data_IF_976893694184
#
_entry.id   IF_976893694184
#
_cell.length_a   1.000
_cell.length_b   1.000
_cell.length_c   1.000
_cell.angle_alpha   90.00
_cell.angle_beta   90.00
_cell.angle_gamma   90.00
#
_symmetry.space_group_name_H-M   'P 1'
#
loop_
_entity.id
_entity.type
_entity.pdbx_description
1 polymer ?
#
# COMPACT_ATOMS: atom_id res chain seq x y z
N UNK A 1 -4.38 24.19 29.48
CA UNK A 1 -4.89 23.59 28.62
C UNK A 1 -5.57 22.41 29.12
N UNK A 2 -6.69 22.10 28.28
CA UNK A 2 -7.94 21.21 28.67
C UNK A 2 -7.64 19.79 28.09
N UNK A 3 -6.87 19.65 27.83
CA UNK A 3 -5.98 18.28 26.90
C UNK A 3 -5.80 17.11 28.18
N UNK A 4 -6.20 16.08 27.92
CA UNK A 4 -5.90 15.15 29.11
C UNK A 4 -4.60 15.23 29.19
N UNK A 5 -3.71 14.53 30.15
CA UNK A 5 -2.77 13.84 30.66
C UNK A 5 -2.42 12.75 30.12
N UNK A 6 -0.92 12.61 29.34
CA UNK A 6 -0.51 10.88 29.14
C UNK A 6 -1.00 9.73 29.99
N UNK A 7 -0.90 9.82 31.07
CA UNK A 7 -1.36 9.31 32.01
C UNK A 7 -2.98 8.80 31.97
N UNK A 8 -3.52 9.89 31.91
CA UNK A 8 -5.15 9.61 32.24
C UNK A 8 -5.66 8.70 30.36
N UNK A 9 -4.42 8.87 29.42
CA UNK A 9 -5.12 8.06 28.35
C UNK A 9 -4.22 7.18 28.14
N UNK A 10 -3.11 6.57 28.52
CA UNK A 10 -2.24 5.62 28.27
C UNK A 10 -3.06 4.15 28.28
N UNK A 11 -3.75 3.80 28.72
CA UNK A 11 -4.45 2.70 28.79
C UNK A 11 -5.13 2.36 28.05
N UNK A 12 -5.87 3.48 26.97
CA UNK A 12 -7.21 3.88 25.64
C UNK A 12 -5.50 3.41 25.09
N UNK A 13 -4.59 3.92 25.06
CA UNK A 13 -3.44 3.96 23.84
C UNK A 13 -3.01 2.68 23.58
N UNK A 14 -2.62 2.21 24.83
CA UNK A 14 -2.05 0.42 24.63
C UNK A 14 -2.68 0.04 23.96
N UNK A 15 -4.21 -0.14 24.13
CA UNK A 15 -5.10 -1.17 23.90
C UNK A 15 -5.41 -0.56 22.36
N UNK A 16 -5.46 0.60 21.71
CA UNK A 16 -5.58 0.92 20.56
C UNK A 16 -4.26 0.85 19.72
N UNK A 17 -3.39 0.48 20.52
CA UNK A 17 -1.92 -0.80 19.27
C UNK A 17 -2.02 -1.19 19.38
N UNK A 18 -2.22 -2.41 20.11
CA UNK A 18 -2.13 -3.73 20.48
C UNK A 18 -2.52 -4.60 19.17
N UNK A 19 -1.67 -5.12 19.12
CA UNK A 19 -1.45 -6.19 17.96
C UNK A 19 -1.24 -5.25 16.41
N UNK A 20 -1.03 -3.85 16.70
CA UNK A 20 -1.00 -3.63 14.89
C UNK A 20 0.70 -3.18 14.71
N UNK A 21 0.99 -3.08 13.30
CA UNK A 21 2.29 -2.32 12.92
C UNK A 21 1.77 -0.73 13.24
N UNK A 22 3.35 -0.23 13.82
CA UNK A 22 3.51 1.54 14.20
C UNK A 22 4.18 1.52 12.78
N UNK A 23 4.01 2.38 11.80
CA UNK A 23 4.39 3.10 10.67
C UNK A 23 4.82 4.38 10.99
N UNK A 24 6.28 5.18 11.55
CA UNK A 24 6.87 6.42 12.24
C UNK A 24 7.87 6.49 11.22
N UNK A 25 7.98 7.63 11.20
CA UNK A 25 9.10 8.44 10.34
C UNK A 25 10.14 9.10 11.05
N UNK A 26 11.19 7.95 11.35
CA UNK A 26 12.24 8.28 12.37
C UNK A 26 11.79 7.54 13.48
N UNK A 27 11.76 6.59 13.49
CA UNK A 27 10.86 5.23 15.03
C UNK A 27 11.62 5.95 16.15
N UNK A 28 13.21 5.65 15.62
CA UNK A 28 13.89 5.70 16.79
C UNK A 28 13.76 6.87 17.97
N UNK A 29 13.44 7.57 17.45
CA UNK A 29 13.04 9.24 18.01
C UNK A 29 11.75 8.96 18.74
N UNK A 30 10.89 9.32 17.98
CA UNK A 30 9.54 8.84 18.69
C UNK A 30 9.15 7.81 19.71
N UNK A 31 9.73 6.56 19.39
CA UNK A 31 9.85 5.07 20.72
C UNK A 31 10.64 5.99 21.59
N UNK A 32 11.99 6.36 21.85
CA UNK A 32 12.18 6.70 22.90
C UNK A 32 11.38 7.77 24.00
N UNK A 33 10.88 8.40 23.07
CA UNK A 33 9.96 9.56 23.65
C UNK A 33 8.82 8.46 24.67
N UNK A 34 7.98 8.52 23.53
CA UNK A 34 7.14 7.55 24.36
C UNK A 34 7.40 5.95 25.19
N UNK A 35 8.65 5.13 25.22
CA UNK A 35 8.67 4.55 26.53
C UNK A 35 9.23 4.95 27.39
N UNK A 36 10.00 6.17 27.58
CA UNK A 36 10.32 6.76 28.64
C UNK A 36 8.58 7.28 28.75
N UNK A 37 7.96 8.23 28.47
CA UNK A 37 6.35 8.47 28.49
C UNK A 37 5.55 7.04 29.65
N UNK A 38 5.50 5.94 29.02
CA UNK A 38 5.17 4.55 29.96
C UNK A 38 6.24 4.12 30.68
N UNK A 39 7.09 4.41 30.71
CA UNK A 39 7.91 4.13 31.58
C UNK A 39 7.84 5.22 33.23
N UNK A 40 7.47 6.32 33.14
CA UNK A 40 7.10 6.96 34.34
C UNK A 40 6.26 6.87 34.73
N UNK A 41 4.79 5.94 34.01
CA UNK A 41 3.27 5.52 34.25
C UNK A 41 4.01 4.05 34.64
N UNK A 42 4.57 3.42 35.21
CA UNK A 42 4.70 2.21 35.47
C UNK A 42 4.30 0.92 34.31
N UNK A 43 4.09 2.07 33.15
CA UNK A 43 3.57 0.62 31.82
C UNK A 43 5.23 -0.07 31.26
N UNK A 44 4.85 -1.32 30.53
CA UNK A 44 5.47 -1.93 29.64
C UNK A 44 5.84 -0.88 28.55
N UNK A 45 7.27 -1.05 27.63
CA UNK A 45 7.55 -0.43 26.48
C UNK A 45 6.83 -0.75 25.21
N UNK A 46 6.68 -0.31 24.22
CA UNK A 46 5.98 -0.73 23.04
C UNK A 46 6.71 -2.06 22.40
N UNK A 47 5.60 -2.72 22.32
CA UNK A 47 6.17 -4.46 21.72
C UNK A 47 6.48 -4.32 20.37
N UNK A 48 5.39 -3.47 19.87
CA UNK A 48 4.67 -3.45 18.28
C UNK A 48 6.26 -3.65 17.09
N UNK A 49 5.66 -4.26 16.19
CA UNK A 49 6.29 -4.32 14.89
C UNK A 49 6.19 -3.06 14.65
N UNK A 50 7.47 -2.47 14.47
CA UNK A 50 7.74 -1.03 13.56
C UNK A 50 7.91 -0.54 12.53
N UNK A 51 7.45 -0.61 12.18
CA UNK A 51 7.82 0.28 10.15
C UNK A 51 8.40 1.82 10.21
N UNK A 52 9.72 1.69 10.24
CA UNK A 52 10.20 3.26 10.32
C UNK A 52 10.51 3.39 8.65
N UNK A 53 9.60 4.35 8.09
CA UNK A 53 9.44 4.80 6.34
C UNK A 53 10.82 5.61 6.43
N UNK A 54 11.58 6.75 7.62
CA UNK A 54 12.89 6.87 7.00
C UNK A 54 13.95 6.29 6.24
N UNK A 55 13.76 4.86 6.98
CA UNK A 55 14.71 4.10 7.04
C UNK A 55 14.66 3.31 5.69
N UNK A 56 13.37 3.00 5.02
CA UNK A 56 12.72 2.39 3.89
C UNK A 56 13.00 3.61 2.70
N UNK A 57 12.88 5.02 2.82
CA UNK A 57 13.23 6.05 2.44
C UNK A 57 14.72 5.96 2.16
N UNK A 58 15.90 6.36 3.00
CA UNK A 58 17.13 6.25 3.01
C UNK A 58 17.33 4.94 1.87
N UNK A 59 17.46 3.75 2.20
CA UNK A 59 17.26 2.49 1.36
C UNK A 59 17.49 2.77 -0.05
N UNK A 60 16.03 3.53 -0.79
CA UNK A 60 15.99 3.37 -1.75
C UNK A 60 16.27 4.27 -2.25
N UNK A 61 16.50 5.71 -1.66
CA UNK A 61 17.25 6.75 -2.38
C UNK A 61 18.08 7.61 -1.42
N UNK A 62 19.07 6.83 -1.55
CA UNK A 62 20.52 7.15 -1.28
C UNK A 62 21.23 8.32 -1.56
N UNK A 63 21.51 9.44 -0.67
CA UNK A 63 22.33 10.71 -0.97
C UNK A 63 20.99 12.15 -1.43
N UNK A 64 19.64 11.54 -1.19
CA UNK A 64 18.74 12.36 -1.14
C UNK A 64 18.11 12.90 0.31
N UNK A 65 17.57 13.69 0.39
CA UNK A 65 16.58 14.14 1.56
C UNK A 65 15.33 12.92 1.72
N UNK A 66 15.06 12.78 2.65
CA UNK A 66 14.23 12.09 2.59
C UNK A 66 13.59 12.44 4.08
N UNK A 67 13.41 13.80 4.34
CA UNK A 67 12.43 14.24 5.38
C UNK A 67 10.87 14.01 4.90
N UNK A 68 10.07 14.10 5.35
CA UNK A 68 8.43 13.97 5.43
C UNK A 68 8.28 14.98 4.32
N UNK A 69 8.61 16.45 4.21
CA UNK A 69 8.69 17.27 3.35
C UNK A 69 9.17 16.82 2.13
N UNK A 70 10.47 16.85 1.79
CA UNK A 70 10.80 16.21 1.13
C UNK A 70 10.16 14.85 -0.05
N UNK A 71 9.93 13.98 0.71
CA UNK A 71 9.20 12.67 0.17
C UNK A 71 7.71 13.41 -0.50
N UNK A 72 7.27 14.38 0.25
CA UNK A 72 5.38 14.53 0.00
C UNK A 72 6.39 15.22 -1.59
N UNK A 73 7.35 16.27 -1.84
CA UNK A 73 7.56 16.80 -2.72
C UNK A 73 7.82 15.61 -3.94
N UNK A 74 8.85 14.63 -3.67
CA UNK A 74 8.83 14.03 -4.76
C UNK A 74 7.87 13.03 -4.91
N UNK A 75 6.70 12.79 -4.13
CA UNK A 75 5.79 12.18 -4.94
C UNK A 75 4.62 12.82 -5.00
N UNK A 76 4.82 14.28 -5.47
CA UNK A 76 3.80 14.84 -5.53
C UNK A 76 2.25 15.13 -4.57
N UNK A 77 2.80 15.12 -3.25
CA UNK A 77 1.58 15.41 -2.59
C UNK A 77 1.25 16.40 -2.11
N UNK A 78 0.09 16.98 -1.79
CA UNK A 78 0.28 18.56 -1.27
C UNK A 78 0.23 17.99 -0.12
N UNK A 79 0.98 18.91 0.37
CA UNK A 79 1.00 19.45 2.03
C UNK A 79 1.48 20.60 2.78
N UNK A 80 0.25 21.81 1.70
CA UNK A 80 0.12 22.92 1.68
C UNK A 80 -0.90 23.25 3.04
N UNK A 81 -0.88 21.97 3.47
CA UNK A 81 -2.02 22.17 4.85
C UNK A 81 -1.34 22.03 5.74
N UNK A 82 -0.13 21.49 6.03
CA UNK A 82 1.23 21.52 6.87
C UNK A 82 1.55 22.64 7.73
N UNK A 83 1.35 23.85 6.83
CA UNK A 83 1.70 25.32 7.70
C UNK A 83 1.51 25.52 9.15
N UNK A 84 0.39 24.84 9.59
CA UNK A 84 -0.26 24.73 11.13
C UNK A 84 0.34 22.80 11.53
N UNK A 85 1.61 22.83 11.48
CA UNK A 85 2.26 21.31 12.46
C UNK A 85 1.24 20.75 13.20
N UNK A 86 0.13 19.72 12.96
CA UNK A 86 -0.66 19.01 13.40
C UNK A 86 -0.11 17.64 13.26
N UNK A 87 -0.35 17.04 14.39
CA UNK A 87 0.16 15.96 14.39
C UNK A 87 -0.74 14.53 13.38
N UNK A 88 -2.24 15.20 13.51
CA UNK A 88 -3.30 14.86 12.27
C UNK A 88 -2.60 14.81 11.17
N UNK A 89 -2.47 16.01 10.52
CA UNK A 89 -2.08 16.23 9.16
C UNK A 89 -0.74 15.45 9.38
N UNK A 90 0.56 15.73 9.96
CA UNK A 90 1.18 14.78 9.50
C UNK A 90 0.67 13.31 9.45
N UNK A 91 0.32 12.61 10.66
CA UNK A 91 0.00 11.38 10.43
C UNK A 91 -0.85 11.34 8.60
N UNK A 92 -1.61 11.78 8.11
CA UNK A 92 -2.37 11.61 6.99
C UNK A 92 -1.00 11.87 5.75
N UNK A 93 -0.23 12.18 5.83
CA UNK A 93 1.18 13.03 5.15
C UNK A 93 1.72 11.29 4.84
N UNK A 94 2.06 11.45 5.93
CA UNK A 94 3.00 10.14 6.23
C UNK A 94 2.33 9.05 5.54
N UNK A 95 1.12 8.80 6.08
CA UNK A 95 -0.17 7.07 5.01
C UNK A 95 0.53 7.41 3.40
N UNK A 96 -0.03 8.51 3.18
CA UNK A 96 0.16 8.65 1.82
C UNK A 96 1.45 8.82 1.20
N UNK A 97 2.65 8.85 1.78
CA UNK A 97 4.06 8.99 1.98
C UNK A 97 4.51 7.11 1.48
N UNK A 98 3.91 6.77 2.41
CA UNK A 98 4.22 5.12 2.81
C UNK A 98 3.66 4.21 1.82
N UNK A 99 2.58 4.61 1.29
CA UNK A 99 1.52 4.13 -0.01
C UNK A 99 2.68 4.15 -0.97
N UNK A 100 3.08 5.37 -1.04
CA UNK A 100 4.60 5.35 -2.47
C UNK A 100 5.58 5.07 -2.24
N UNK A 101 6.03 4.72 -1.03
CA UNK A 101 7.43 4.20 -0.42
C UNK A 101 7.40 2.71 -0.58
N UNK A 102 6.48 1.95 -0.28
CA UNK A 102 6.05 0.08 -0.99
C UNK A 102 5.59 -0.16 -1.99
N UNK A 103 5.57 1.01 -3.07
CA UNK A 103 4.72 1.25 -4.73
C UNK A 103 3.64 0.30 -4.69
N UNK A 104 3.05 0.97 -3.76
CA UNK A 104 1.50 -0.14 -3.76
C UNK A 104 0.18 1.08 -4.28
N UNK A 105 1.00 2.23 -5.11
CA UNK A 105 -0.54 2.64 -5.34
C UNK A 105 -1.57 1.80 -6.54
N UNK A 106 -1.17 0.61 -6.61
CA UNK A 106 -2.43 -0.19 -7.42
C UNK A 106 -1.98 -1.51 -7.26
N UNK A 107 -2.64 -2.37 -7.59
CA UNK A 107 -2.62 -4.00 -7.04
C UNK A 107 -2.23 -4.56 -8.45
N UNK A 108 -0.65 -4.64 -8.36
CA UNK A 108 -0.30 -4.90 -9.82
C UNK A 108 -0.69 -6.77 -9.47
N UNK A 109 -1.47 -7.36 -10.89
CA UNK A 109 -1.43 -8.14 -11.29
C UNK A 109 -0.44 -9.06 -11.60
N UNK A 110 0.07 -9.78 -10.35
CA UNK A 110 1.91 -10.47 -10.29
C UNK A 110 1.44 -12.01 -10.98
N UNK A 111 1.68 -11.96 -12.22
CA UNK A 111 1.37 -13.37 -13.29
C UNK A 111 2.74 -14.23 -13.21
N UNK A 112 3.70 -13.86 -12.12
CA UNK A 112 4.66 -14.59 -12.39
C UNK A 112 4.99 -15.92 -11.33
N UNK A 113 3.33 -15.84 -10.44
CA UNK A 113 3.68 -16.84 -9.47
C UNK A 113 2.58 -18.29 -9.82
N UNK A 114 2.38 -18.05 -10.96
CA UNK A 114 1.04 -19.33 -11.46
C UNK A 114 2.11 -20.42 -11.88
N UNK A 115 3.69 -20.85 -12.06
CA UNK A 115 3.79 -22.09 -12.18
C UNK A 115 4.15 -23.01 -11.23
N UNK A 116 4.32 -22.52 -9.81
CA UNK A 116 4.68 -23.30 -9.00
C UNK A 116 4.17 -23.00 -7.60
N UNK A 117 2.71 -23.81 -7.54
CA UNK A 117 2.94 -23.73 -6.52
C UNK A 117 1.51 -25.29 -7.34
N UNK A 118 2.04 -26.32 -7.01
CA UNK A 118 0.98 -27.58 -7.10
C UNK A 118 0.55 -28.05 -5.69
N UNK A 119 -0.34 -27.41 -5.06
CA UNK A 119 -0.39 -27.81 -3.52
C UNK A 119 -1.96 -28.34 -3.67
N UNK A 120 -2.04 -29.39 -2.93
CA UNK A 120 -3.75 -30.12 -3.24
C UNK A 120 -4.40 -29.59 -2.38
N UNK A 121 -5.40 -28.40 -2.72
CA UNK A 121 -6.62 -28.01 -2.12
C UNK A 121 -7.84 -28.63 -3.30
N UNK A 122 -9.03 -29.38 -2.76
CA UNK A 122 -9.78 -29.45 -3.76
C UNK A 122 -10.58 -27.80 -3.70
N UNK A 123 -10.17 -27.19 -4.69
CA UNK A 123 -10.99 -25.96 -4.99
C UNK A 123 -11.71 -26.93 -6.34
N UNK A 124 -13.12 -26.92 -6.13
CA UNK A 124 -13.95 -27.22 -7.72
C UNK A 124 -13.43 -26.45 -8.85
N UNK A 125 -12.79 -27.36 -10.03
CA UNK A 125 -12.94 -26.16 -11.37
C UNK A 125 -14.04 -25.63 -11.40
N UNK A 126 -13.89 -24.20 -11.19
CA UNK A 126 -14.96 -23.22 -11.74
C UNK A 126 -14.77 -23.21 -13.56
N UNK A 127 -15.23 -24.40 -14.10
CA UNK A 127 -15.07 -23.73 -15.66
C UNK A 127 -15.91 -22.72 -15.92
N UNK A 128 -14.88 -21.82 -16.39
CA UNK A 128 -15.72 -20.21 -16.76
C UNK A 128 -15.92 -20.69 -18.29
N UNK A 129 -15.84 -21.40 -18.94
CA UNK A 129 -16.24 -21.72 -20.03
C UNK A 129 -17.34 -22.80 -20.51
N UNK A 130 -18.40 -22.88 -20.05
CA UNK A 130 -19.02 -24.06 -20.96
C UNK A 130 -19.26 -24.10 -22.11
N UNK A 131 -19.02 -23.63 -23.43
CA UNK A 131 -19.35 -23.65 -24.63
C UNK A 131 -18.47 -22.96 -25.32
N UNK A 132 -17.85 -23.58 -26.13
CA UNK A 132 -16.80 -22.80 -27.29
C UNK A 132 -18.16 -22.59 -28.51
N UNK A 133 -18.72 -21.24 -28.88
CA UNK A 133 -19.75 -20.90 -30.06
C UNK A 133 -18.41 -20.93 -30.99
N UNK A 134 -18.94 -22.59 -32.11
CA UNK A 134 -18.51 -21.55 -33.48
C UNK A 134 -19.13 -21.13 -34.47
N UNK A 135 -18.78 -20.39 -35.21
CA UNK A 135 -19.63 -19.64 -36.17
C UNK A 135 -19.65 -20.92 -37.32
N UNK A 136 -21.10 -20.87 -37.45
CA UNK A 136 -21.76 -21.33 -38.98
C UNK A 136 -20.85 -21.34 -40.13
N UNK A 137 -20.93 -21.97 -41.25
CA UNK A 137 -20.63 -21.84 -42.67
C UNK A 137 -21.09 -20.78 -42.89
N UNK A 138 -22.21 -20.38 -43.12
CA UNK A 138 -22.49 -18.87 -43.77
C UNK A 138 -22.25 -17.54 -43.11
N UNK A 139 -21.73 -18.15 -41.79
CA UNK A 139 -21.41 -16.95 -40.83
C UNK A 139 -19.89 -16.45 -41.27
N UNK A 140 -18.82 -17.69 -41.59
CA UNK A 140 -17.71 -17.93 -41.96
C UNK A 140 -17.57 -17.40 -43.79
N UNK A 141 -18.79 -17.85 -44.46
CA UNK A 141 -18.49 -17.17 -45.66
C UNK A 141 -18.61 -15.75 -45.57
N UNK A 142 -19.92 -15.05 -45.17
CA UNK A 142 -20.29 -13.68 -45.12
C UNK A 142 -18.93 -13.34 -44.37
N UNK A 143 -18.06 -13.38 -43.79
CA UNK A 143 -17.17 -12.93 -43.32
C UNK A 143 -15.82 -12.80 -44.18
N UNK A 144 -15.62 -13.70 -44.90
CA UNK A 144 -14.53 -14.11 -45.93
C UNK A 144 -15.09 -12.95 -46.41
N UNK A 145 -16.02 -12.58 -47.19
CA UNK A 145 -17.01 -11.68 -48.32
C UNK A 145 -16.68 -10.61 -47.65
N UNK A 146 -17.17 -9.79 -46.42
CA UNK A 146 -16.03 -8.66 -45.84
C UNK A 146 -15.43 -8.35 -45.90
N UNK A 147 -14.37 -9.20 -45.39
CA UNK A 147 -12.98 -8.84 -45.67
C UNK A 147 -12.27 -8.62 -46.83
N UNK A 148 -12.59 -9.60 -47.96
CA UNK A 148 -12.37 -8.73 -49.29
C UNK A 148 -12.76 -7.46 -49.80
N UNK A 149 -13.91 -7.57 -48.97
CA UNK A 149 -14.97 -6.20 -50.01
C UNK A 149 -14.24 -4.40 -48.84
N UNK A 150 -13.78 -4.93 -47.55
CA UNK A 150 -14.02 -3.77 -46.62
C UNK A 150 -12.08 -3.45 -46.47
N UNK A 151 -11.59 -5.03 -46.41
CA UNK A 151 -10.02 -4.29 -45.62
C UNK A 151 -9.25 -4.85 -47.26
N UNK A 152 -8.56 -3.52 -47.52
CA UNK A 152 -7.28 -3.28 -48.52
C UNK A 152 -6.02 -4.04 -47.62
N UNK A 153 -5.54 -4.52 -46.89
CA UNK A 153 -5.00 -5.80 -46.53
C UNK A 153 -5.68 -6.99 -45.57
N UNK A 154 -5.10 -8.17 -46.02
CA UNK A 154 -5.33 -9.58 -45.33
C UNK A 154 -4.29 -9.68 -44.52
N UNK A 155 -4.72 -9.65 -43.17
CA UNK A 155 -3.11 -10.28 -42.08
C UNK A 155 -3.72 -11.67 -41.77
N UNK A 156 -4.77 -12.66 -42.04
CA UNK A 156 -4.67 -13.66 -41.95
C UNK A 156 -4.75 -14.77 -43.32
#
# INVERSE_FOLDING_TARGET
>A
SKQKKFHEVVDEFIEFVKNKRLIIHNAEFDLAHLNNELSLVGKKEIQNEIIDTLQIARDKYPGTSVSLDALCKKFRIDNSRRKKHTALIDCDLLSKVYINLIDQKEPTLNFQNLDTETDNTNSSKVSYFKKVVKPSEDEILKHNEYLKNHLKKNYF
#
